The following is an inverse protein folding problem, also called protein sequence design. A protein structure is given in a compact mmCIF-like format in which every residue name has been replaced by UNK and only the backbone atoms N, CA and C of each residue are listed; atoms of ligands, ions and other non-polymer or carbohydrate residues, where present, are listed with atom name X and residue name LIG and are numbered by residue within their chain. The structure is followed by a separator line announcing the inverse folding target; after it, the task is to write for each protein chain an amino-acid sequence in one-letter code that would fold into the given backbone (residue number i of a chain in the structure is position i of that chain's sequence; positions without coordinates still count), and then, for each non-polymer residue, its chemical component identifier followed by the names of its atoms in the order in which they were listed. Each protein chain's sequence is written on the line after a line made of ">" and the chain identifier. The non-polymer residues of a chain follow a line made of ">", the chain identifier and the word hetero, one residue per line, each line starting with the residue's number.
data_IF_843814109014
#
_entry.id   IF_843814109014
#
_cell.length_a   1.000
_cell.length_b   1.000
_cell.length_c   1.000
_cell.angle_alpha   90.00
_cell.angle_beta   90.00
_cell.angle_gamma   90.00
#
_symmetry.space_group_name_H-M   'P 1'
#
loop_
_entity.id
_entity.type
_entity.pdbx_description
1 polymer ?
#
# COMPACT_ATOMS: atom_id res chain seq x y z
N UNK A 1 8.94 -19.99 8.03
CA UNK A 1 9.08 -18.49 9.16
C UNK A 1 9.87 -17.30 8.87
N UNK A 2 11.10 -17.77 7.83
CA UNK A 2 11.78 -16.49 7.95
C UNK A 2 11.47 -16.06 6.27
N UNK A 3 10.51 -15.99 5.31
CA UNK A 3 9.87 -15.30 4.52
C UNK A 3 9.07 -14.74 5.31
N UNK A 4 8.31 -14.72 6.35
CA UNK A 4 7.25 -13.76 6.95
C UNK A 4 7.89 -12.59 7.55
N UNK A 5 9.13 -12.72 8.09
CA UNK A 5 9.98 -11.75 8.71
C UNK A 5 10.42 -10.54 7.80
N UNK A 6 11.22 -10.81 6.22
CA UNK A 6 11.67 -10.72 5.38
C UNK A 6 10.76 -9.61 4.79
N UNK A 7 9.24 -10.04 4.45
CA UNK A 7 8.18 -9.12 3.67
C UNK A 7 7.53 -8.23 5.13
N UNK A 8 7.27 -8.60 5.89
CA UNK A 8 6.91 -7.64 7.32
C UNK A 8 8.12 -6.31 7.25
N UNK A 9 9.54 -6.74 7.30
CA UNK A 9 10.24 -5.37 7.45
C UNK A 9 10.29 -5.16 6.07
N UNK A 10 10.35 -5.57 4.87
CA UNK A 10 10.39 -4.76 3.31
C UNK A 10 8.60 -3.68 3.73
N UNK A 11 7.72 -4.52 4.16
CA UNK A 11 6.32 -3.37 4.10
C UNK A 11 6.71 -2.41 4.76
N UNK A 12 7.52 -2.78 5.89
CA UNK A 12 7.73 -1.64 6.71
C UNK A 12 8.36 -0.58 6.68
N UNK A 13 9.89 -1.03 6.21
CA UNK A 13 10.67 -0.16 5.01
C UNK A 13 9.92 0.69 3.94
N UNK A 14 9.44 0.41 3.28
CA UNK A 14 8.04 0.51 2.03
C UNK A 14 7.09 1.96 2.55
N UNK A 15 6.38 1.07 3.50
CA UNK A 15 5.15 2.15 4.71
C UNK A 15 6.14 3.36 5.05
N UNK A 16 7.45 3.16 5.56
CA UNK A 16 7.95 4.02 6.27
C UNK A 16 8.82 5.47 5.06
N UNK A 17 9.19 4.67 3.97
CA UNK A 17 9.62 5.55 3.08
C UNK A 17 8.35 6.49 2.49
N UNK A 18 7.66 5.86 2.33
CA UNK A 18 6.18 6.60 1.73
C UNK A 18 5.66 7.25 2.32
N UNK A 19 5.49 7.06 3.85
CA UNK A 19 4.84 8.24 4.59
C UNK A 19 6.12 9.64 5.00
N UNK A 20 7.35 9.12 5.06
CA UNK A 20 8.57 10.20 5.23
C UNK A 20 8.26 10.91 4.08
N UNK A 21 8.41 10.52 2.88
CA UNK A 21 8.43 11.41 1.69
C UNK A 21 6.78 12.02 1.40
N UNK A 22 5.83 11.80 1.61
CA UNK A 22 4.95 11.86 1.30
C UNK A 22 4.67 12.93 2.31
N UNK A 23 4.57 13.12 3.95
CA UNK A 23 4.54 13.78 4.73
C UNK A 23 6.07 15.09 5.02
N UNK A 24 7.36 14.76 4.41
CA UNK A 24 8.41 15.42 4.48
C UNK A 24 8.07 17.15 3.68
N UNK A 25 8.34 18.34 4.16
CA UNK A 25 8.28 18.92 4.05
C UNK A 25 9.35 19.66 2.86
N UNK A 26 9.37 19.64 1.76
CA UNK A 26 10.16 19.62 0.53
C UNK A 26 11.63 20.93 1.10
N UNK A 27 12.88 20.29 1.08
CA UNK A 27 13.90 21.17 1.58
C UNK A 27 13.50 22.57 0.28
N UNK A 28 13.26 22.85 -0.52
CA UNK A 28 12.39 23.42 -1.44
C UNK A 28 11.21 24.28 -1.27
N UNK A 29 10.60 25.50 -1.53
CA UNK A 29 9.28 25.77 -1.36
C UNK A 29 8.56 25.16 -2.58
N UNK A 30 9.12 24.02 -3.47
CA UNK A 30 8.11 23.56 -4.70
C UNK A 30 7.94 22.16 -4.17
N UNK A 31 8.23 21.82 -2.82
CA UNK A 31 7.83 20.58 -2.20
C UNK A 31 8.82 19.17 -2.81
N UNK A 32 8.17 18.10 -2.94
CA UNK A 32 8.72 16.94 -3.50
C UNK A 32 8.74 16.73 -5.20
N UNK A 33 9.72 16.64 -5.95
CA UNK A 33 9.73 16.24 -7.30
C UNK A 33 8.63 15.38 -7.57
N UNK A 34 8.52 15.54 -8.76
CA UNK A 34 6.83 13.98 -9.71
C UNK A 34 7.49 13.14 -9.22
N UNK A 35 8.47 12.62 -10.39
CA UNK A 35 9.23 11.55 -10.33
C UNK A 35 9.61 10.57 -9.10
N UNK A 36 9.84 11.32 -8.00
CA UNK A 36 10.03 11.04 -7.13
C UNK A 36 8.79 10.56 -6.42
N UNK A 37 7.77 11.15 -6.37
CA UNK A 37 6.85 10.68 -5.73
C UNK A 37 5.71 9.71 -6.68
N UNK A 38 6.07 9.81 -8.50
CA UNK A 38 5.16 8.58 -8.85
C UNK A 38 6.47 7.50 -8.72
N UNK A 39 7.67 7.67 -8.59
CA UNK A 39 8.61 6.34 -8.35
C UNK A 39 7.87 5.43 -7.16
N UNK A 40 7.99 6.27 -5.82
CA UNK A 40 7.65 5.69 -4.54
C UNK A 40 6.07 5.18 -4.52
N UNK A 41 5.25 6.07 -5.16
CA UNK A 41 3.81 5.80 -5.65
C UNK A 41 3.78 4.22 -6.35
N UNK A 42 3.98 4.20 -7.50
CA UNK A 42 4.38 3.29 -7.95
C UNK A 42 5.26 1.79 -7.54
N UNK A 43 6.24 1.98 -6.22
CA UNK A 43 6.94 1.15 -5.24
C UNK A 43 6.29 -0.19 -4.90
N UNK A 44 5.33 0.54 -4.48
CA UNK A 44 4.08 -0.74 -3.23
C UNK A 44 3.35 -1.41 -4.11
N UNK A 45 3.06 -1.39 -5.34
CA UNK A 45 2.02 -2.39 -6.09
C UNK A 45 3.07 -3.37 -6.88
N UNK A 46 4.37 -2.87 -7.11
CA UNK A 46 5.25 -3.84 -7.59
C UNK A 46 5.58 -4.20 -6.46
N UNK A 47 6.07 -4.21 -5.47
CA UNK A 47 6.94 -4.91 -3.98
C UNK A 47 5.63 -5.88 -3.96
N UNK A 48 4.76 -5.79 -3.61
CA UNK A 48 3.70 -6.52 -3.11
C UNK A 48 3.95 -7.95 -4.51
N UNK A 49 3.65 -7.53 -5.40
CA UNK A 49 3.56 -8.22 -6.79
C UNK A 49 5.09 -9.17 -7.23
N UNK A 50 6.20 -8.66 -6.73
CA UNK A 50 7.18 -9.08 -6.84
C UNK A 50 7.29 -10.11 -5.49
N UNK A 51 6.29 -9.71 -4.59
CA UNK A 51 6.72 -10.85 -3.11
C UNK A 51 5.49 -11.63 -3.51
N UNK A 52 4.12 -11.57 -3.90
CA UNK A 52 3.64 -12.83 -4.38
C UNK A 52 4.03 -13.70 -5.30
N UNK A 53 5.11 -13.56 -6.36
CA UNK A 53 5.55 -13.94 -7.40
C UNK A 53 6.77 -15.00 -6.81
N UNK A 54 7.27 -14.27 -5.65
CA UNK A 54 8.56 -15.29 -5.20
C UNK A 54 8.16 -16.47 -4.25
N UNK A 55 6.47 -15.48 -3.80
CA UNK A 55 6.07 -17.11 -2.80
C UNK A 55 5.34 -18.27 -3.60
N UNK A 56 4.87 -17.52 -4.23
CA UNK A 56 4.71 -18.81 -5.66
C UNK A 56 5.17 -19.53 -5.76
N UNK A 57 6.52 -19.07 -6.31
CA UNK A 57 8.01 -19.73 -7.08
C UNK A 57 8.32 -20.51 -5.83
N UNK A 58 8.80 -20.25 -4.41
CA UNK A 58 8.83 -21.30 -3.00
C UNK A 58 8.15 -22.18 -3.13
N UNK A 59 6.65 -22.00 -3.23
CA UNK A 59 5.80 -23.02 -2.73
C UNK A 59 6.31 -24.64 -3.13
N UNK A 60 6.30 -25.38 -2.18
CA UNK A 60 6.65 -26.86 -2.68
C UNK A 60 5.34 -27.17 -3.67
N UNK A 61 5.46 -28.05 -4.74
CA UNK A 61 5.27 -28.26 -5.70
C UNK A 61 3.70 -29.56 -5.23
N UNK A 62 4.20 -30.03 -4.10
CA UNK A 62 2.93 -30.46 -3.26
C UNK A 62 1.72 -30.20 -2.42
N UNK A 63 1.66 -28.58 -2.46
CA UNK A 63 0.98 -28.13 -2.05
C UNK A 63 -0.37 -27.84 -2.69
N UNK A 64 -1.69 -28.51 -2.68
CA UNK A 64 -2.93 -28.20 -2.78
C UNK A 64 -2.98 -26.97 -3.47
N UNK A 65 -2.85 -26.39 -4.87
CA UNK A 65 -2.19 -24.82 -5.44
C UNK A 65 -4.03 -24.45 -4.84
N UNK A 66 -4.13 -23.61 -4.25
CA UNK A 66 -5.72 -23.23 -4.17
C UNK A 66 -6.07 -22.72 -5.18
N UNK A 67 -7.28 -23.06 -5.78
CA UNK A 67 -7.98 -22.41 -6.94
C UNK A 67 -7.83 -21.16 -6.64
N UNK A 68 -7.90 -20.42 -7.44
CA UNK A 68 -7.69 -18.91 -7.56
C UNK A 68 -9.57 -18.44 -6.92
N UNK A 69 -10.16 -19.43 -7.44
CA UNK A 69 -11.45 -19.22 -6.86
C UNK A 69 -11.63 -18.91 -5.36
N UNK A 70 -10.99 -20.17 -4.61
CA UNK A 70 -11.02 -19.87 -3.38
C UNK A 70 -10.20 -19.10 -2.92
N UNK A 71 -8.94 -18.11 -3.47
CA UNK A 71 -8.27 -17.01 -3.20
C UNK A 71 -9.53 -15.70 -3.00
N UNK A 72 -10.33 -15.74 -4.26
CA UNK A 72 -11.69 -14.94 -4.60
C UNK A 72 -12.82 -14.73 -3.62
N UNK A 73 -12.82 -15.92 -2.96
CA UNK A 73 -13.98 -16.31 -1.77
C UNK A 73 -13.70 -15.34 -0.76
N UNK A 74 -12.49 -15.59 -0.18
CA UNK A 74 -12.07 -14.99 1.24
C UNK A 74 -11.71 -13.09 0.94
N UNK A 75 -11.01 -12.72 -0.29
CA UNK A 75 -10.41 -11.44 -0.59
C UNK A 75 -11.42 -10.10 -0.44
N UNK A 76 -12.43 -10.52 -0.31
CA UNK A 76 -13.55 -8.87 -0.11
C UNK A 76 -13.35 -8.64 1.57
N UNK A 77 -13.48 -9.91 2.32
CA UNK A 77 -13.42 -9.89 3.69
C UNK A 77 -11.87 -8.87 4.09
N UNK A 78 -10.34 -9.27 3.15
CA UNK A 78 -9.80 -8.37 3.86
C UNK A 78 -9.63 -7.03 2.82
N UNK A 79 -10.05 -6.44 1.68
CA UNK A 79 -10.02 -5.69 0.92
C UNK A 79 -10.94 -5.01 1.59
N UNK A 80 -12.17 -4.99 2.78
CA UNK A 80 -12.74 -3.71 3.19
C UNK A 80 -12.05 -3.86 4.52
N UNK A 81 -11.58 -4.59 5.46
CA UNK A 81 -10.98 -4.81 6.13
C UNK A 81 -9.31 -3.83 5.81
N UNK A 82 -9.12 -4.00 4.78
CA UNK A 82 -7.32 -2.81 4.47
C UNK A 82 -8.28 -1.71 4.24
N UNK A 83 -9.30 -1.15 3.60
CA UNK A 83 -9.88 -0.04 3.37
C UNK A 83 -10.75 0.26 4.82
N UNK A 84 -10.88 -0.31 5.46
CA UNK A 84 -11.50 0.46 6.94
C UNK A 84 -10.21 0.99 8.20
N UNK A 85 -9.19 -0.02 8.12
CA UNK A 85 -7.89 0.15 8.56
C UNK A 85 -6.91 1.95 7.97
N UNK A 86 -6.79 1.87 6.30
CA UNK A 86 -6.39 2.67 5.57
C UNK A 86 -6.64 3.65 6.18
N UNK A 87 -8.30 3.83 6.21
CA UNK A 87 -9.05 5.22 6.51
C UNK A 87 -8.74 6.42 7.17
N UNK A 88 -8.66 6.16 8.57
CA UNK A 88 -7.93 6.78 9.41
C UNK A 88 -6.56 7.20 9.23
N UNK A 89 -5.55 6.29 8.70
CA UNK A 89 -4.20 6.79 8.82
C UNK A 89 -4.25 7.71 7.30
N UNK A 90 -4.92 7.74 6.47
CA UNK A 90 -5.10 8.13 5.60
C UNK A 90 -5.73 9.85 5.71
N UNK A 91 -7.04 10.19 6.56
CA UNK A 91 -6.99 11.61 6.89
C UNK A 91 -5.99 11.92 8.10
N UNK A 92 -5.32 11.60 8.52
CA UNK A 92 -4.21 11.90 9.41
C UNK A 92 -3.13 12.34 8.82
N UNK A 93 -2.93 11.63 8.04
CA UNK A 93 -1.92 11.88 6.53
C UNK A 93 -2.34 13.26 5.89
N UNK A 94 -3.38 13.34 5.60
CA UNK A 94 -4.22 14.37 4.61
C UNK A 94 -4.17 15.58 5.70
N UNK A 95 -4.62 15.43 6.81
CA UNK A 95 -4.64 16.44 8.04
C UNK A 95 -3.50 17.30 8.30
N UNK A 96 -1.97 16.29 8.82
CA UNK A 96 -0.97 17.20 8.90
C UNK A 96 -0.52 17.96 7.51
N UNK A 97 -1.13 17.95 6.25
CA UNK A 97 -0.18 18.29 5.31
C UNK A 97 -1.50 19.66 5.28
N UNK A 98 -2.49 19.69 5.43
CA UNK A 98 -3.40 21.08 5.24
C UNK A 98 -2.74 21.82 5.32
N UNK A 99 -3.04 22.65 4.25
CA UNK A 99 -2.57 24.37 4.30
C UNK A 99 -0.98 24.19 3.48
N UNK A 100 -0.88 23.32 3.33
CA UNK A 100 0.78 22.90 3.04
C UNK A 100 1.16 23.41 1.41
N UNK A 101 0.02 23.88 0.67
CA UNK A 101 0.02 24.04 -0.78
C UNK A 101 1.25 23.48 -1.74
N UNK A 102 1.28 22.37 -1.74
CA UNK A 102 2.36 20.89 -2.59
C UNK A 102 2.18 21.44 -3.81
N UNK A 103 3.27 21.74 -4.82
CA UNK A 103 3.26 21.87 -6.33
C UNK A 103 2.71 21.04 -6.87
N UNK A 104 2.57 19.09 -6.39
CA UNK A 104 1.33 18.63 -7.05
C UNK A 104 0.66 17.61 -6.25
N UNK A 105 -0.37 18.58 -5.38
CA UNK A 105 -1.15 18.19 -4.56
C UNK A 105 -1.88 16.43 -4.72
N UNK A 106 -2.23 16.26 -6.13
CA UNK A 106 -3.30 15.16 -6.82
C UNK A 106 -2.16 13.76 -6.43
N UNK A 107 -0.72 14.10 -7.14
CA UNK A 107 0.42 13.09 -6.59
C UNK A 107 1.01 12.64 -5.00
N UNK A 108 0.93 14.36 -4.31
CA UNK A 108 1.11 13.49 -3.20
C UNK A 108 -0.18 13.20 -2.18
N UNK A 109 -1.22 13.43 -2.16
CA UNK A 109 -2.28 12.75 -2.32
C UNK A 109 -1.97 10.94 -2.12
N UNK A 110 -2.07 11.03 -3.39
CA UNK A 110 -2.02 9.39 -3.87
C UNK A 110 -0.44 8.72 -3.72
N UNK A 111 0.33 9.14 -2.62
CA UNK A 111 1.44 9.00 -2.22
C UNK A 111 1.23 8.64 -0.64
N UNK A 112 0.57 9.51 -0.07
CA UNK A 112 -0.58 9.41 1.20
C UNK A 112 -1.46 8.18 1.27
N UNK A 113 -2.37 8.01 0.16
CA UNK A 113 -3.09 6.75 -0.04
C UNK A 113 -2.20 5.31 -0.35
N UNK A 114 -0.93 5.78 -0.84
CA UNK A 114 -0.14 4.50 -0.92
C UNK A 114 0.06 4.41 0.71
N UNK A 115 1.01 5.18 1.06
CA UNK A 115 1.62 5.08 2.21
C UNK A 115 0.49 4.09 3.48
N UNK A 116 -1.20 4.89 3.91
CA UNK A 116 -2.11 4.67 4.48
C UNK A 116 -2.51 3.13 3.91
N UNK A 117 -2.53 2.65 2.75
CA UNK A 117 -2.66 1.53 2.20
C UNK A 117 -1.34 0.12 2.48
N UNK A 118 -0.37 0.89 2.71
CA UNK A 118 0.97 -0.07 3.29
C UNK A 118 0.92 -0.41 4.29
N UNK A 119 0.47 0.72 5.64
CA UNK A 119 0.37 0.32 6.76
C UNK A 119 -1.00 -0.30 7.08
N UNK A 120 -1.89 -0.16 6.36
CA UNK A 120 -3.54 -1.31 6.52
C UNK A 120 -3.22 -3.02 5.94
N UNK A 121 -1.82 -2.85 4.68
CA UNK A 121 -1.59 -4.06 4.43
C UNK A 121 -1.00 -4.85 5.24
N UNK A 122 0.19 -4.10 5.92
CA UNK A 122 1.44 -4.91 7.13
C UNK A 122 0.41 -5.19 8.50
N UNK A 123 -0.53 -4.53 8.71
CA UNK A 123 -1.53 -5.28 9.69
C UNK A 123 -2.31 -6.32 9.14
N UNK A 124 -3.29 -6.22 7.73
CA UNK A 124 -4.13 -7.57 7.51
C UNK A 124 -3.10 -8.22 7.05
N UNK A 125 -2.12 -8.59 6.60
CA UNK A 125 -0.80 -9.33 6.45
C UNK A 125 -0.59 -10.18 7.81
N UNK A 126 -0.31 -9.84 8.72
CA UNK A 126 -0.05 -10.53 9.95
C UNK A 126 -0.99 -10.85 10.82
N UNK A 127 -2.36 -10.69 10.67
CA UNK A 127 -3.80 -11.37 11.25
C UNK A 127 -4.18 -11.70 10.06
N UNK A 128 -4.15 -12.43 8.70
CA UNK A 128 -4.71 -12.74 7.55
C UNK A 128 -4.20 -14.51 7.42
N UNK A 129 -5.18 -15.15 7.68
CA UNK A 129 -4.75 -16.73 8.23
C UNK A 129 -4.54 -17.62 6.38
N UNK A 130 -4.57 -16.62 5.36
CA UNK A 130 -4.42 -16.96 3.82
C UNK A 130 -3.25 -16.51 3.64
N UNK A 131 -2.68 -17.51 3.59
CA UNK A 131 -1.05 -16.99 2.61
C UNK A 131 -0.73 -17.22 1.44
N UNK A 132 -1.75 -17.90 0.61
CA UNK A 132 -1.46 -17.54 -0.59
C UNK A 132 -1.06 -16.34 -1.19
N UNK A 133 -0.45 -16.54 -2.46
CA UNK A 133 0.06 -15.85 -3.32
C UNK A 133 -1.11 -14.81 -4.04
N UNK A 134 -2.50 -15.48 -4.47
CA UNK A 134 -3.32 -15.34 -5.02
C UNK A 134 -4.23 -14.58 -4.30
N UNK A 135 -4.40 -14.81 -3.07
CA UNK A 135 -5.35 -14.03 -2.02
C UNK A 135 -4.56 -12.57 -1.51
N UNK A 136 -3.10 -12.95 -1.84
CA UNK A 136 -2.25 -11.31 -1.60
C UNK A 136 -2.33 -10.44 -2.86
N UNK A 137 -2.30 -11.06 -3.85
CA UNK A 137 -2.60 -10.36 -4.52
C UNK A 137 -3.78 -9.20 -4.97
N UNK A 138 -5.15 -10.10 -4.56
CA UNK A 138 -6.61 -9.74 -5.34
C UNK A 138 -6.50 -9.39 -3.87
N UNK A 139 -6.67 -9.92 -2.20
CA UNK A 139 -7.15 -9.22 -1.11
C UNK A 139 -6.50 -8.07 -0.91
N UNK A 140 -5.33 -8.00 -0.96
CA UNK A 140 -4.03 -6.54 -0.06
C UNK A 140 -4.01 -5.89 -1.54
N UNK A 141 -3.67 -6.17 -2.21
CA UNK A 141 -3.03 -5.38 -3.57
C UNK A 141 -3.98 -4.62 -4.33
N UNK A 142 -5.07 -5.14 -4.78
CA UNK A 142 -5.74 -4.17 -5.09
C UNK A 142 -6.69 -2.98 -4.19
N UNK A 143 -6.81 -2.81 -3.17
CA UNK A 143 -7.12 -2.29 -2.46
C UNK A 143 -6.40 -0.78 -2.18
N UNK A 144 -4.85 -1.23 -2.76
CA UNK A 144 -4.18 0.09 -3.21
C UNK A 144 -4.78 0.80 -3.91
N UNK A 145 -4.99 0.50 -5.09
CA UNK A 145 -5.15 1.41 -6.27
C UNK A 145 -6.50 2.41 -5.61
N UNK A 146 -7.62 1.77 -4.99
CA UNK A 146 -8.83 2.68 -4.80
C UNK A 146 -7.93 3.74 -3.90
N UNK A 147 -7.14 3.31 -2.99
CA UNK A 147 -6.52 4.36 -2.07
C UNK A 147 -5.97 5.00 -2.53
N UNK A 148 -5.07 4.74 -3.49
CA UNK A 148 -4.05 5.64 -4.16
C UNK A 148 -5.02 6.80 -5.21
N UNK A 149 -6.44 6.38 -5.57
CA UNK A 149 -7.04 7.28 -6.60
C UNK A 149 -8.06 8.20 -5.16
N UNK A 150 -8.33 7.88 -4.74
CA UNK A 150 -8.87 8.26 -3.73
C UNK A 150 -8.07 9.48 -2.52
N UNK A 151 -7.16 8.94 -2.31
CA UNK A 151 -5.85 10.24 -1.84
C UNK A 151 -5.35 11.56 -2.62
N UNK A 152 -5.43 10.62 -4.54
CA UNK A 152 -5.11 11.67 -5.43
C UNK A 152 -6.32 12.80 -5.34
N UNK A 153 -7.55 12.36 -5.38
CA UNK A 153 -8.60 12.55 -5.47
C UNK A 153 -8.86 13.98 -4.24
N UNK A 154 -8.80 13.69 -2.95
CA UNK A 154 -8.95 13.99 -1.91
C UNK A 154 -8.00 15.51 -1.82
N UNK A 155 -6.49 14.82 -2.14
CA UNK A 155 -5.45 15.99 -1.91
C UNK A 155 -5.72 16.80 -3.14
N UNK A 156 -5.68 16.62 -4.20
CA UNK A 156 -6.07 18.02 -5.01
C UNK A 156 -7.12 18.81 -4.38
N UNK A 157 -8.06 18.56 -3.43
CA UNK A 157 -9.18 19.60 -3.52
C UNK A 157 -9.21 19.98 -1.69
N UNK A 158 -7.92 19.74 -1.22
CA UNK A 158 -7.66 19.52 0.32
C UNK A 158 -6.15 20.10 0.46
N UNK A 159 -5.52 19.93 -0.09
CA UNK A 159 -3.64 20.56 0.23
C UNK A 159 -3.40 21.53 -1.75
#
# INVERSE_FOLDING_TARGET
>A
MWYTQGTIAALVLVAGALSFVGLSRGRHMLGVRAETLIALTSAMPVVVAAWASLVVASAPSSAPCPTWMAALEHAPACDVMSMVLAAPVLAAFLWQKRGLAPANPGLTGACLGAAAAAWAHLVVHAICPYGHAAHALVGHALPMLPLMGLGAWIGRRVL
#
